data_IF_705671041492
#
_entry.id   IF_705671041492
#
_cell.length_a   1.000
_cell.length_b   1.000
_cell.length_c   1.000
_cell.angle_alpha   90.00
_cell.angle_beta   90.00
_cell.angle_gamma   90.00
#
_symmetry.space_group_name_H-M   'P 1'
#
loop_
_entity.id
_entity.type
_entity.pdbx_description
1 polymer ?
#
# COMPACT_ATOMS: atom_id res chain seq x y z
N UNK A 1 3.39 46.94 -13.94
CA UNK A 1 3.30 45.79 -13.12
C UNK A 1 3.25 44.64 -14.25
N UNK A 2 4.22 44.29 -14.56
CA UNK A 2 4.47 42.52 -15.85
C UNK A 2 4.38 41.43 -15.03
N UNK A 3 2.96 41.16 -15.21
CA UNK A 3 2.46 40.26 -14.95
C UNK A 3 2.85 39.13 -15.63
N UNK A 4 4.07 37.74 -15.25
CA UNK A 4 4.98 36.67 -15.99
C UNK A 4 3.90 35.85 -15.70
N UNK A 5 2.61 35.34 -16.70
CA UNK A 5 1.75 34.71 -16.59
C UNK A 5 2.77 33.27 -16.93
N UNK A 6 2.81 32.47 -16.30
CA UNK A 6 3.65 30.69 -16.12
C UNK A 6 2.33 30.14 -17.10
N UNK A 7 2.14 29.83 -18.19
CA UNK A 7 1.36 28.88 -18.89
C UNK A 7 1.88 28.75 -19.99
N UNK A 8 2.13 27.39 -20.45
CA UNK A 8 2.14 26.78 -22.12
C UNK A 8 2.84 27.92 -22.59
N UNK A 9 4.10 27.69 -23.20
CA UNK A 9 4.67 27.54 -24.23
C UNK A 9 6.19 27.38 -24.55
N UNK A 10 6.63 26.20 -25.11
CA UNK A 10 8.35 26.50 -25.26
C UNK A 10 8.78 27.49 -25.92
N UNK A 11 9.86 28.07 -24.94
CA UNK A 11 10.93 28.79 -25.91
C UNK A 11 11.59 29.25 -24.25
N UNK A 12 13.23 29.18 -24.47
CA UNK A 12 13.88 29.69 -23.18
C UNK A 12 13.46 30.82 -22.22
N UNK A 13 12.90 31.36 -21.23
CA UNK A 13 13.08 32.47 -20.44
C UNK A 13 13.78 33.50 -20.74
N UNK A 14 14.90 32.86 -20.91
CA UNK A 14 16.15 34.03 -20.73
C UNK A 14 16.19 34.88 -22.62
N UNK A 15 16.06 34.15 -23.11
CA UNK A 15 15.93 34.28 -24.82
C UNK A 15 14.78 35.66 -24.81
N UNK A 16 13.50 35.75 -24.19
CA UNK A 16 12.63 36.25 -24.62
C UNK A 16 12.66 37.63 -24.47
N UNK A 17 13.32 37.92 -23.64
CA UNK A 17 12.97 39.46 -23.12
C UNK A 17 14.15 40.48 -23.10
N UNK A 18 15.69 39.72 -23.66
CA UNK A 18 16.91 40.61 -23.73
C UNK A 18 16.99 42.19 -24.25
N UNK A 19 15.77 42.30 -25.12
CA UNK A 19 15.65 43.95 -25.32
C UNK A 19 14.44 44.73 -24.87
N UNK A 20 13.76 44.49 -23.05
CA UNK A 20 13.03 44.97 -22.64
C UNK A 20 13.53 44.81 -21.09
N UNK A 21 14.25 43.73 -20.59
CA UNK A 21 14.66 43.64 -19.63
C UNK A 21 16.09 44.71 -18.79
N UNK A 22 15.90 44.84 -17.67
CA UNK A 22 17.54 45.60 -17.08
C UNK A 22 18.35 44.50 -17.75
N UNK A 23 19.50 44.90 -17.65
CA UNK A 23 20.77 43.94 -17.75
C UNK A 23 21.05 43.74 -16.34
N UNK A 24 20.84 41.89 -16.50
CA UNK A 24 21.27 41.29 -15.42
C UNK A 24 22.29 41.33 -14.39
N UNK A 25 22.78 41.36 -13.31
CA UNK A 25 24.38 40.91 -12.65
C UNK A 25 24.29 39.71 -12.86
N UNK A 26 25.08 39.21 -12.64
CA UNK A 26 26.01 37.69 -12.93
C UNK A 26 24.71 36.95 -11.60
N UNK A 27 24.76 37.32 -10.35
CA UNK A 27 24.16 36.51 -9.56
C UNK A 27 22.77 36.65 -9.55
N UNK A 28 22.15 37.65 -10.58
CA UNK A 28 20.91 37.61 -10.52
C UNK A 28 20.26 36.37 -12.23
N UNK A 29 21.48 35.96 -13.04
CA UNK A 29 21.86 35.27 -13.74
C UNK A 29 21.54 34.20 -13.77
N UNK A 30 22.73 33.81 -12.42
CA UNK A 30 22.55 32.28 -11.71
C UNK A 30 20.98 32.24 -10.92
N UNK A 31 20.70 33.51 -10.02
CA UNK A 31 19.49 32.77 -9.49
C UNK A 31 18.24 32.38 -10.70
N UNK A 32 18.12 33.26 -12.05
CA UNK A 32 17.42 32.69 -12.85
C UNK A 32 17.69 31.56 -13.50
N UNK A 33 18.92 30.87 -13.87
CA UNK A 33 18.85 29.57 -14.30
C UNK A 33 18.69 28.60 -12.88
N UNK A 34 18.84 29.01 -12.00
CA UNK A 34 18.19 27.90 -10.90
C UNK A 34 16.57 27.94 -10.84
N UNK A 35 16.02 28.67 -10.95
CA UNK A 35 14.75 28.82 -11.24
C UNK A 35 13.76 28.42 -12.47
N UNK A 36 14.76 28.42 -13.31
CA UNK A 36 14.32 27.47 -14.88
C UNK A 36 14.80 26.19 -14.46
N UNK A 37 15.79 25.91 -13.74
CA UNK A 37 16.17 24.16 -13.57
C UNK A 37 14.66 24.04 -12.93
N UNK A 38 14.19 24.34 -11.50
CA UNK A 38 13.11 24.46 -10.82
C UNK A 38 11.26 24.22 -11.95
N UNK A 39 11.29 25.08 -12.29
CA UNK A 39 10.02 24.94 -13.66
C UNK A 39 10.39 23.87 -14.21
N UNK A 40 11.32 23.36 -14.85
CA UNK A 40 11.50 21.94 -15.26
C UNK A 40 11.07 21.00 -14.72
N UNK A 41 11.66 21.07 -13.66
CA UNK A 41 11.99 19.59 -12.79
C UNK A 41 10.06 19.65 -12.13
N UNK A 42 9.03 20.54 -11.98
CA UNK A 42 8.15 20.33 -11.94
C UNK A 42 7.22 19.69 -12.81
N UNK A 43 7.25 19.47 -13.39
CA UNK A 43 7.09 19.04 -15.27
C UNK A 43 6.91 17.30 -15.10
N UNK A 44 8.99 17.14 -15.02
CA UNK A 44 9.65 16.26 -15.75
C UNK A 44 10.53 15.70 -14.82
N UNK A 45 10.37 14.16 -14.38
CA UNK A 45 11.82 13.78 -13.42
C UNK A 45 12.76 13.29 -13.95
N UNK A 46 12.54 13.51 -14.66
CA UNK A 46 14.00 12.79 -16.12
C UNK A 46 14.28 14.12 -16.65
N UNK A 47 15.03 14.84 -16.43
CA UNK A 47 15.42 16.38 -17.29
C UNK A 47 16.74 15.85 -17.79
N UNK A 48 16.47 15.36 -19.40
CA UNK A 48 17.43 15.67 -20.37
C UNK A 48 18.35 17.02 -20.74
N UNK A 49 20.01 16.52 -20.69
CA UNK A 49 20.65 17.44 -20.81
C UNK A 49 20.67 18.65 -21.94
N UNK A 50 19.71 17.65 -23.14
CA UNK A 50 19.97 18.71 -24.82
C UNK A 50 18.97 19.77 -24.40
N UNK A 51 17.57 19.75 -23.26
CA UNK A 51 16.92 20.90 -23.36
C UNK A 51 17.50 21.41 -22.39
N UNK A 52 18.07 20.99 -21.18
CA UNK A 52 19.04 21.86 -20.15
C UNK A 52 19.76 22.90 -20.72
N UNK A 53 20.58 22.04 -21.76
CA UNK A 53 21.60 23.27 -22.31
C UNK A 53 21.25 24.57 -22.96
N UNK A 54 19.99 23.96 -23.84
CA UNK A 54 18.90 25.62 -24.80
C UNK A 54 18.42 26.30 -23.18
N UNK A 55 17.79 25.33 -22.32
CA UNK A 55 16.99 26.23 -21.43
C UNK A 55 18.05 27.11 -20.81
N UNK A 56 19.06 27.07 -20.00
CA UNK A 56 19.77 27.29 -19.12
C UNK A 56 21.09 28.50 -20.08
N UNK A 57 20.94 28.30 -21.47
CA UNK A 57 21.90 28.76 -22.38
C UNK A 57 23.64 28.65 -21.82
N UNK A 58 23.69 27.11 -21.79
CA UNK A 58 24.92 26.63 -21.28
C UNK A 58 25.78 25.99 -22.41
N UNK A 59 26.66 25.75 -22.59
CA UNK A 59 27.86 25.71 -24.09
C UNK A 59 28.07 24.25 -23.54
N UNK A 60 28.28 23.61 -22.54
CA UNK A 60 29.02 21.79 -22.38
C UNK A 60 28.49 21.29 -21.47
N UNK A 61 28.44 20.14 -21.58
CA UNK A 61 27.80 18.79 -20.37
C UNK A 61 28.55 19.40 -19.65
N UNK A 62 29.78 19.60 -19.40
CA UNK A 62 30.94 19.95 -18.22
C UNK A 62 30.11 21.12 -17.36
N UNK A 63 29.72 22.11 -18.41
CA UNK A 63 29.42 23.56 -17.12
C UNK A 63 28.06 23.19 -16.64
N UNK A 64 26.95 22.24 -17.76
CA UNK A 64 25.95 22.07 -16.75
C UNK A 64 26.10 21.25 -15.89
N UNK A 65 26.97 20.18 -16.10
CA UNK A 65 27.20 19.50 -14.36
C UNK A 65 28.23 20.21 -13.19
N UNK A 66 28.47 21.17 -14.14
CA UNK A 66 29.33 21.58 -12.59
C UNK A 66 28.61 23.14 -12.29
N UNK A 67 27.71 23.30 -13.07
CA UNK A 67 26.27 23.66 -12.26
C UNK A 67 25.67 23.35 -11.31
N UNK A 68 25.09 21.96 -11.98
CA UNK A 68 24.06 20.98 -10.87
C UNK A 68 24.81 21.07 -9.70
N UNK A 69 25.97 20.57 -9.47
CA UNK A 69 26.72 20.00 -8.38
C UNK A 69 26.88 21.41 -7.66
N UNK A 70 27.52 22.73 -8.41
CA UNK A 70 28.41 23.37 -7.40
C UNK A 70 26.83 24.55 -6.85
N UNK A 71 26.06 24.90 -7.96
CA UNK A 71 25.08 25.94 -7.65
C UNK A 71 23.63 25.37 -7.19
N UNK A 72 23.17 24.33 -7.72
CA UNK A 72 21.99 23.14 -6.90
C UNK A 72 21.99 22.49 -5.97
N UNK A 73 23.13 21.66 -5.94
CA UNK A 73 22.72 20.41 -5.51
C UNK A 73 23.46 20.51 -3.68
N UNK A 74 24.58 21.32 -4.11
CA UNK A 74 25.46 21.66 -2.77
C UNK A 74 25.09 22.78 -2.16
N UNK A 75 24.09 23.65 -3.17
CA UNK A 75 23.26 24.44 -2.11
C UNK A 75 22.38 24.01 -1.49
N UNK A 76 21.76 22.71 -1.66
CA UNK A 76 20.88 22.27 -1.77
C UNK A 76 19.36 22.63 -2.38
N UNK A 77 19.15 23.46 -3.31
CA UNK A 77 18.26 24.07 -3.91
C UNK A 77 17.09 22.50 -4.68
N UNK A 78 18.17 21.36 -5.34
CA UNK A 78 17.84 20.66 -5.89
C UNK A 78 18.36 19.70 -5.28
N UNK A 79 17.44 18.22 -5.18
CA UNK A 79 18.10 16.83 -5.16
C UNK A 79 17.80 15.85 -6.07
N UNK A 80 18.33 15.09 -6.39
CA UNK A 80 18.70 14.09 -7.56
C UNK A 80 19.97 13.72 -7.99
N UNK A 81 19.85 12.59 -8.92
CA UNK A 81 21.10 12.05 -9.61
C UNK A 81 21.79 12.43 -11.05
N UNK A 82 22.76 13.15 -11.41
CA UNK A 82 23.47 13.00 -12.78
C UNK A 82 23.69 11.46 -13.23
N UNK A 83 23.00 11.49 -14.24
CA UNK A 83 22.72 9.95 -14.99
C UNK A 83 23.69 10.61 -16.31
N UNK A 84 25.05 10.79 -16.44
CA UNK A 84 25.70 10.99 -17.53
C UNK A 84 25.87 9.75 -18.40
N UNK A 85 25.40 8.71 -18.71
CA UNK A 85 25.33 7.64 -19.66
C UNK A 85 23.70 7.62 -20.12
N UNK A 86 22.29 8.44 -19.45
CA UNK A 86 21.49 8.56 -19.99
C UNK A 86 21.60 10.02 -20.43
N UNK A 87 22.51 10.82 -20.44
CA UNK A 87 22.44 12.16 -20.53
C UNK A 87 21.68 13.11 -19.42
N UNK A 88 21.00 12.62 -18.85
CA UNK A 88 19.36 13.41 -18.10
C UNK A 88 19.98 13.55 -16.58
N UNK A 89 19.67 14.67 -15.75
CA UNK A 89 18.90 14.85 -14.17
C UNK A 89 18.10 13.81 -14.15
N UNK A 90 18.25 13.17 -12.91
CA UNK A 90 17.09 12.25 -12.24
C UNK A 90 16.69 13.27 -11.01
N UNK A 91 15.50 14.23 -11.29
CA UNK A 91 15.23 14.82 -10.30
C UNK A 91 14.18 14.20 -8.99
N UNK A 92 14.72 15.04 -7.79
CA UNK A 92 13.87 13.99 -6.56
C UNK A 92 12.68 15.07 -6.20
N UNK A 93 13.61 15.70 -5.63
CA UNK A 93 12.93 16.97 -4.79
C UNK A 93 13.45 18.29 -5.01
N UNK A 94 12.92 19.22 -4.79
CA UNK A 94 13.67 20.75 -4.55
C UNK A 94 13.21 21.17 -3.06
N UNK A 95 14.27 21.91 -2.33
CA UNK A 95 13.76 22.73 -0.85
C UNK A 95 12.85 24.20 -0.78
N UNK A 96 13.03 24.48 -2.32
CA UNK A 96 11.85 25.94 -2.64
C UNK A 96 10.78 25.98 -1.95
N UNK A 97 10.07 26.78 -1.36
CA UNK A 97 8.85 27.07 -0.85
C UNK A 97 7.93 27.14 -1.82
N UNK A 98 6.64 26.79 -1.62
CA UNK A 98 5.44 26.49 -2.73
C UNK A 98 5.53 27.82 -3.57
N UNK A 99 5.36 27.38 -4.77
CA UNK A 99 5.32 28.46 -5.83
C UNK A 99 4.23 28.95 -5.43
N UNK A 100 3.35 30.12 -6.21
CA UNK A 100 2.22 31.01 -5.67
C UNK A 100 1.34 30.19 -6.85
N UNK A 101 0.25 29.67 -6.12
CA UNK A 101 -0.63 28.81 -7.02
C UNK A 101 -0.80 27.22 -6.58
N UNK A 102 0.28 26.52 -6.31
CA UNK A 102 0.28 25.47 -5.67
C UNK A 102 -0.19 25.32 -4.33
N UNK A 103 -0.70 26.38 -3.51
CA UNK A 103 -2.06 25.44 -2.08
C UNK A 103 -2.73 25.00 -1.87
N UNK A 104 -3.48 25.47 -3.51
CA UNK A 104 -5.11 24.69 -4.08
C UNK A 104 -4.65 23.29 -4.42
N UNK A 105 -3.80 22.55 -5.14
CA UNK A 105 -3.49 21.92 -5.10
C UNK A 105 -3.07 20.71 -4.25
N UNK A 106 -2.29 21.29 -3.44
CA UNK A 106 -1.94 20.85 -2.43
C UNK A 106 -3.07 20.28 -1.22
N UNK A 107 -3.78 20.96 -1.20
CA UNK A 107 -5.02 20.38 -0.50
C UNK A 107 -5.69 20.08 -0.85
N UNK A 108 -6.27 19.68 -1.97
CA UNK A 108 -6.85 18.76 -2.90
C UNK A 108 -6.04 17.47 -2.92
N UNK A 109 -4.87 17.28 -2.72
CA UNK A 109 -4.08 16.00 -2.46
C UNK A 109 -4.41 15.46 -1.09
N UNK A 110 -4.03 16.34 -0.71
CA UNK A 110 -4.15 16.29 1.09
C UNK A 110 -5.89 15.88 1.72
N UNK A 111 -6.59 16.31 0.72
CA UNK A 111 -8.20 15.80 0.57
C UNK A 111 -8.40 14.22 0.26
N UNK A 112 -7.65 14.41 -1.01
CA UNK A 112 -8.14 12.95 -1.34
C UNK A 112 -7.50 11.98 -0.68
N UNK A 113 -5.88 12.37 0.08
CA UNK A 113 -5.71 11.23 0.79
C UNK A 113 -6.43 11.40 2.07
N UNK A 114 -7.02 12.11 2.94
CA UNK A 114 -7.80 11.98 3.71
C UNK A 114 -9.17 10.50 3.33
N UNK A 115 -9.55 11.43 2.25
CA UNK A 115 -11.31 10.41 2.03
C UNK A 115 -10.85 9.03 1.36
N UNK A 116 -9.69 8.71 1.03
CA UNK A 116 -8.99 7.47 0.64
C UNK A 116 -9.09 6.87 1.80
N UNK A 117 -7.91 7.37 2.77
CA UNK A 117 -8.23 6.66 4.17
C UNK A 117 -9.53 6.21 4.60
N UNK A 118 -10.72 7.28 4.89
CA UNK A 118 -12.17 6.83 5.32
C UNK A 118 -12.54 5.77 4.23
N UNK A 119 -11.92 5.71 3.30
CA UNK A 119 -12.99 4.60 2.56
C UNK A 119 -12.19 3.11 2.79
N UNK A 120 -10.98 3.62 2.85
CA UNK A 120 -10.06 2.15 3.19
C UNK A 120 -10.60 1.51 4.95
N UNK A 121 -10.71 2.50 5.44
CA UNK A 121 -11.37 2.38 6.87
C UNK A 121 -12.95 1.75 7.02
N UNK A 122 -13.47 2.30 5.97
CA UNK A 122 -15.01 1.93 6.00
C UNK A 122 -14.90 0.68 5.35
N UNK A 123 -14.11 0.21 4.39
CA UNK A 123 -14.14 -1.12 3.77
C UNK A 123 -13.45 -2.47 4.94
N UNK A 124 -12.81 -2.09 5.43
CA UNK A 124 -11.80 -2.92 7.12
C UNK A 124 -13.25 -3.10 7.72
N UNK A 125 -13.60 -2.03 8.45
CA UNK A 125 -14.95 -2.06 9.14
C UNK A 125 -16.11 -2.91 8.67
N UNK A 126 -16.19 -2.92 7.31
CA UNK A 126 -17.30 -3.83 6.49
C UNK A 126 -16.80 -5.40 6.63
N UNK A 127 -15.63 -5.41 6.23
CA UNK A 127 -15.13 -6.97 6.32
C UNK A 127 -14.72 -7.49 7.65
N UNK A 128 -14.96 -6.30 8.66
CA UNK A 128 -14.74 -7.16 10.01
C UNK A 128 -16.80 -7.82 10.34
N UNK A 129 -17.27 -6.78 9.87
CA UNK A 129 -18.71 -7.36 10.50
C UNK A 129 -18.80 -8.51 9.65
N UNK A 130 -18.75 -8.80 8.49
CA UNK A 130 -18.96 -9.93 7.39
C UNK A 130 -18.03 -10.79 8.02
N UNK A 131 -17.26 -11.01 8.39
CA UNK A 131 -16.87 -12.14 9.32
C UNK A 131 -17.30 -12.62 10.54
N UNK A 132 -17.69 -11.42 11.00
CA UNK A 132 -18.11 -11.93 12.34
C UNK A 132 -19.78 -12.59 12.47
N UNK A 133 -20.48 -11.98 11.23
CA UNK A 133 -21.88 -12.60 10.68
C UNK A 133 -21.50 -14.15 10.28
N UNK A 134 -20.57 -13.98 9.60
CA UNK A 134 -20.16 -15.50 8.78
C UNK A 134 -19.73 -16.41 9.91
N UNK A 135 -19.41 -15.77 11.25
CA UNK A 135 -18.59 -16.88 12.00
C UNK A 135 -20.12 -17.19 13.04
N UNK A 136 -20.89 -16.10 13.14
CA UNK A 136 -22.33 -16.49 14.10
C UNK A 136 -23.19 -17.27 13.40
N UNK A 137 -23.29 -17.45 11.72
CA UNK A 137 -23.89 -18.27 11.35
C UNK A 137 -23.18 -19.53 11.31
N UNK A 138 -21.86 -19.43 11.07
CA UNK A 138 -21.31 -21.05 11.12
C UNK A 138 -21.79 -21.53 12.59
N UNK A 139 -21.18 -20.69 13.35
CA UNK A 139 -21.65 -21.18 14.77
C UNK A 139 -22.90 -21.61 15.33
N UNK A 140 -24.23 -21.24 14.78
CA UNK A 140 -25.33 -21.36 15.10
C UNK A 140 -25.26 -22.49 14.38
N UNK A 141 -24.86 -22.76 13.18
CA UNK A 141 -25.35 -24.11 12.39
C UNK A 141 -24.89 -25.21 12.38
N UNK A 142 -23.39 -25.40 13.68
CA UNK A 142 -22.78 -26.17 14.06
C UNK A 142 -23.65 -26.45 15.39
N UNK A 143 -23.90 -26.02 16.12
CA UNK A 143 -24.55 -25.71 17.40
C UNK A 143 -26.17 -26.74 16.93
N UNK A 144 -26.50 -26.34 15.62
CA UNK A 144 -27.88 -27.05 15.19
C UNK A 144 -27.58 -28.37 14.68
N UNK A 145 -26.34 -28.87 14.50
CA UNK A 145 -26.12 -30.08 13.73
C UNK A 145 -25.69 -30.69 15.46
N UNK A 146 -25.16 -30.59 16.49
CA UNK A 146 -24.57 -30.79 17.10
C UNK A 146 -26.20 -31.13 18.43
N UNK A 147 -27.06 -30.29 18.36
CA UNK A 147 -28.00 -31.03 19.13
C UNK A 147 -29.20 -31.94 18.05
N UNK A 148 -29.29 -32.10 16.95
CA UNK A 148 -29.63 -32.79 15.89
C UNK A 148 -28.84 -34.23 16.42
N UNK A 149 -27.64 -34.39 16.61
CA UNK A 149 -27.08 -36.16 16.95
C UNK A 149 -27.44 -36.29 17.70
N UNK A 150 -27.24 -35.50 19.16
CA UNK A 150 -27.60 -35.83 20.67
C UNK A 150 -29.29 -36.42 20.15
N UNK A 151 -30.21 -35.62 19.99
CA UNK A 151 -31.44 -36.21 19.70
C UNK A 151 -31.72 -37.32 18.88
N UNK A 152 -31.16 -37.85 17.91
CA UNK A 152 -30.77 -38.90 17.07
C UNK A 152 -30.22 -40.37 17.89
N UNK A 153 -29.35 -39.78 18.73
CA UNK A 153 -28.50 -40.65 19.58
C UNK A 153 -29.89 -40.73 20.92
N UNK A 154 -30.30 -40.20 21.44
CA UNK A 154 -31.23 -40.19 22.29
C UNK A 154 -32.38 -41.43 21.95
N UNK A 155 -33.32 -41.10 20.95
CA UNK A 155 -34.05 -41.79 20.18
C UNK A 155 -33.53 -43.08 20.10
N UNK A 156 -32.78 -43.46 19.40
CA UNK A 156 -32.09 -44.76 19.04
C UNK A 156 -32.00 -45.49 20.57
N UNK A 157 -31.30 -44.32 21.52
CA UNK A 157 -31.39 -45.52 23.05
C UNK A 157 -32.91 -46.25 23.17
N UNK A 158 -33.40 -45.28 23.15
CA UNK A 158 -34.84 -45.53 23.72
C UNK A 158 -35.49 -46.68 22.88
N UNK A 159 -35.04 -46.70 21.60
CA UNK A 159 -35.93 -47.48 20.47
C UNK A 159 -34.80 -48.98 20.53
N UNK A 160 -33.68 -49.25 21.09
CA UNK A 160 -33.04 -49.99 21.68
C UNK A 160 -33.38 -50.62 22.56
N UNK A 161 -34.03 -50.28 23.71
CA UNK A 161 -34.66 -50.00 25.51
C UNK A 161 -35.89 -50.86 25.08
N UNK A 162 -36.45 -50.39 24.24
CA UNK A 162 -38.02 -51.07 23.59
C UNK A 162 -37.66 -52.29 22.93
N UNK A 163 -36.70 -52.59 22.36
CA UNK A 163 -36.32 -53.67 21.41
C UNK A 163 -35.92 -55.18 22.62
N UNK A 164 -35.36 -54.48 24.00
CA UNK A 164 -35.07 -55.61 24.61
C UNK A 164 -36.10 -56.10 25.35
N UNK A 165 -37.50 -55.52 25.80
CA UNK A 165 -38.49 -56.10 26.51
C UNK A 165 -38.82 -56.99 25.40
N UNK A 166 -38.54 -57.30 24.56
CA UNK A 166 -38.83 -58.58 23.77
C UNK A 166 -38.73 -59.92 23.17
N UNK A 167 -37.43 -60.22 23.62
CA UNK A 167 -36.01 -61.60 23.89
C UNK A 167 -36.00 -62.43 24.67
N UNK A 168 -36.80 -63.09 25.81
CA UNK A 168 -35.81 -63.74 26.55
C UNK A 168 -35.35 -64.92 25.34
N UNK A 169 -34.15 -65.14 26.34
CA UNK A 169 -33.03 -66.11 26.18
C UNK A 169 -32.08 -65.71 24.52
N UNK A 170 -30.58 -65.63 24.33
CA UNK A 170 -29.47 -66.32 24.88
C UNK A 170 -28.57 -65.45 25.33
N UNK A 171 -27.45 -65.33 26.06
CA UNK A 171 -26.07 -65.00 26.01
C UNK A 171 -25.53 -65.35 25.29
N UNK A 172 -25.18 -63.91 24.51
CA UNK A 172 -23.70 -63.72 23.55
C UNK A 172 -22.79 -62.63 23.94
N UNK A 173 -22.06 -62.87 24.12
CA UNK A 173 -20.71 -61.95 24.53
C UNK A 173 -20.85 -60.57 24.51
N UNK A 174 -20.16 -60.32 25.60
CA UNK A 174 -19.73 -58.57 25.62
C UNK A 174 -18.40 -58.18 24.95
N UNK A 175 -19.29 -57.93 23.77
CA UNK A 175 -17.94 -57.47 22.89
C UNK A 175 -17.95 -55.62 22.31
N UNK A 176 -17.08 -55.58 23.14
CA UNK A 176 -16.41 -54.04 23.47
C UNK A 176 -15.94 -53.31 22.26
N UNK A 177 -16.22 -53.15 21.43
CA UNK A 177 -15.85 -52.16 20.60
C UNK A 177 -15.32 -50.86 20.97
N UNK A 178 -14.13 -50.68 20.93
CA UNK A 178 -13.21 -49.20 21.63
C UNK A 178 -12.83 -48.54 19.84
N UNK A 179 -13.20 -47.57 19.95
CA UNK A 179 -13.27 -46.65 18.58
C UNK A 179 -12.19 -46.74 17.65
N UNK A 180 -11.01 -47.33 18.01
CA UNK A 180 -9.50 -47.41 17.48
C UNK A 180 -8.76 -48.19 17.10
N UNK A 181 -10.07 -49.89 16.73
CA UNK A 181 -9.18 -50.94 16.22
C UNK A 181 -8.30 -51.65 15.93
N UNK A 182 -7.70 -51.80 17.03
CA UNK A 182 -6.86 -52.60 17.71
C UNK A 182 -7.43 -53.83 19.03
N UNK A 183 -7.36 -54.93 18.59
CA UNK A 183 -7.48 -55.75 19.33
C UNK A 183 -6.41 -56.44 20.82
N UNK A 184 -6.34 -55.81 21.88
CA UNK A 184 -6.19 -56.60 23.46
C UNK A 184 -6.76 -57.96 23.76
N UNK A 185 -5.90 -58.66 23.81
CA UNK A 185 -5.94 -59.87 24.50
C UNK A 185 -6.51 -59.63 26.10
N UNK A 186 -7.44 -60.84 26.08
CA UNK A 186 -7.82 -61.24 27.65
C UNK A 186 -6.56 -62.11 28.46
N UNK A 187 -6.47 -60.99 29.52
CA UNK A 187 -6.43 -61.88 30.71
C UNK A 187 -5.48 -60.27 31.48
N UNK A 188 -6.04 -59.83 32.61
CA UNK A 188 -5.45 -59.75 34.35
C UNK A 188 -6.49 -59.02 34.76
N UNK A 189 -6.92 -60.06 35.73
CA UNK A 189 -8.57 -60.46 36.94
C UNK A 189 -7.90 -59.21 37.39
N UNK A 190 -9.47 -58.29 38.02
CA UNK A 190 -9.33 -57.36 38.96
C UNK A 190 -9.39 -57.86 40.49
N UNK A 191 -8.06 -58.91 40.43
CA UNK A 191 -8.13 -58.84 41.92
C UNK A 191 -6.15 -58.07 42.79
N UNK A 192 -5.64 -57.95 41.82
CA UNK A 192 -4.42 -57.36 42.48
C UNK A 192 -4.72 -55.58 42.40
N UNK A 193 -5.88 -55.26 42.97
CA UNK A 193 -5.83 -53.57 43.49
C UNK A 193 -6.66 -53.81 44.51
N UNK A 194 -6.10 -53.93 45.89
CA UNK A 194 -5.90 -53.64 47.02
C UNK A 194 -4.10 -54.17 47.90
#
# INVERSE_FOLDING_TARGET
MAHLSLHSSSKPLLIRNSGTLPQLIPDQLLKLKQLTVLTVAESNKDLPYDALLEELEVSSVRELEDFFINECIYTGIVKGKLNQLRRCFEFQSFTLDLMHGHLGSMIETLEKWLTNSDNLLSLIQEKIEWANSMYLLDKHHQKGVEDRIVEVKRSLHFEKSHHKEGHDAWAYDDIFYNYDGALLPASKRLSDLF
#
